data_IF_471394607084
#
_entry.id   IF_471394607084
#
_cell.length_a   1.000
_cell.length_b   1.000
_cell.length_c   1.000
_cell.angle_alpha   90.00
_cell.angle_beta   90.00
_cell.angle_gamma   90.00
#
_symmetry.space_group_name_H-M   'P 1'
#
loop_
_entity.id
_entity.type
_entity.pdbx_description
1 polymer ?
#
# COMPACT_ATOMS: atom_id res chain seq x y z
N UNK A 1 -25.63 9.71 2.30
CA UNK A 1 -25.03 8.25 1.81
C UNK A 1 -24.45 8.12 3.58
N UNK A 2 -24.42 6.59 3.52
CA UNK A 2 -23.66 6.49 4.49
C UNK A 2 -22.65 6.10 5.62
N UNK A 3 -22.25 6.69 6.73
CA UNK A 3 -20.98 6.69 6.70
C UNK A 3 -20.27 5.37 6.28
N UNK A 4 -18.72 5.01 5.85
CA UNK A 4 -17.71 4.04 5.79
C UNK A 4 -17.94 3.46 6.93
N UNK A 5 -17.78 2.01 7.01
CA UNK A 5 -18.08 1.11 8.07
C UNK A 5 -16.49 0.98 8.34
N UNK A 6 -15.95 1.13 9.78
CA UNK A 6 -14.52 0.21 10.13
C UNK A 6 -14.42 -0.95 9.26
N UNK A 7 -14.87 -1.56 9.32
CA UNK A 7 -15.23 -2.97 8.72
C UNK A 7 -14.42 -2.70 7.16
N UNK A 8 -15.38 -1.46 6.25
CA UNK A 8 -14.62 -1.12 4.79
C UNK A 8 -13.14 -0.62 5.25
N UNK A 9 -13.32 0.13 5.69
CA UNK A 9 -11.81 0.89 6.18
C UNK A 9 -10.72 -0.44 6.09
N UNK A 10 -10.89 -1.21 7.38
CA UNK A 10 -9.83 -2.12 7.50
C UNK A 10 -9.59 -3.04 6.27
N UNK A 11 -10.54 -3.76 5.16
CA UNK A 11 -10.57 -4.83 4.36
C UNK A 11 -9.88 -3.31 3.43
N UNK A 12 -10.00 -2.05 3.04
CA UNK A 12 -9.39 -1.56 2.16
C UNK A 12 -7.31 -1.30 2.89
N UNK A 13 -7.06 -0.86 3.68
CA UNK A 13 -6.19 -1.06 4.26
C UNK A 13 -5.22 -2.74 4.09
N UNK A 14 -5.86 -3.51 4.46
CA UNK A 14 -5.43 -5.33 4.02
C UNK A 14 -4.97 -5.10 2.58
N UNK A 15 -6.13 -5.17 1.80
CA UNK A 15 -5.79 -4.68 0.25
C UNK A 15 -4.70 -3.77 -0.23
N UNK A 16 -4.83 -2.87 0.33
CA UNK A 16 -3.25 -1.98 -0.02
C UNK A 16 -2.07 -2.74 0.41
N UNK A 17 -1.98 -2.87 1.51
CA UNK A 17 -0.80 -3.89 2.20
C UNK A 17 -0.29 -5.16 1.65
N UNK A 18 -1.58 -6.23 0.81
CA UNK A 18 -1.07 -7.01 0.21
C UNK A 18 -1.11 -6.67 -1.47
N UNK A 19 -1.51 -5.91 -1.88
CA UNK A 19 -0.87 -5.39 -3.08
C UNK A 19 0.20 -4.74 -3.24
N UNK A 20 0.78 -3.85 -2.26
CA UNK A 20 1.81 -3.36 -1.93
C UNK A 20 3.36 -4.31 -2.10
N UNK A 21 3.21 -5.50 -1.34
CA UNK A 21 3.93 -6.29 -0.84
C UNK A 21 4.09 -7.12 -2.69
N UNK A 22 3.39 -6.72 -3.34
CA UNK A 22 3.77 -7.72 -4.41
C UNK A 22 4.54 -6.82 -5.74
N UNK A 23 4.75 -5.63 -5.31
CA UNK A 23 5.97 -5.24 -6.10
C UNK A 23 7.49 -5.99 -5.92
N UNK A 24 7.48 -5.85 -7.58
CA UNK A 24 9.65 -7.00 -7.49
C UNK A 24 10.29 -6.18 -6.58
N UNK A 25 10.77 -4.88 -7.33
CA UNK A 25 11.76 -4.03 -6.79
C UNK A 25 11.20 -3.11 -5.65
N UNK A 26 12.44 -3.61 -4.70
CA UNK A 26 12.23 -3.27 -2.87
C UNK A 26 11.88 -2.00 -2.48
N UNK A 27 12.41 -1.17 -3.54
CA UNK A 27 12.33 0.44 -3.08
C UNK A 27 11.00 0.71 -3.49
N UNK A 28 10.11 0.36 -4.13
CA UNK A 28 8.79 0.68 -4.43
C UNK A 28 8.10 -0.59 -3.46
N UNK A 29 8.09 -1.66 -3.03
CA UNK A 29 7.75 -2.27 -2.20
C UNK A 29 7.72 -2.01 -0.76
N UNK A 30 8.96 -1.65 -0.25
CA UNK A 30 9.07 -1.09 0.90
C UNK A 30 8.34 0.37 0.77
N UNK A 31 8.28 1.03 -0.03
CA UNK A 31 8.04 2.59 -0.19
C UNK A 31 6.65 2.63 -0.15
N UNK A 32 5.79 2.17 -0.53
CA UNK A 32 4.30 1.45 -0.78
C UNK A 32 3.97 1.12 0.85
N UNK A 33 4.46 0.10 1.44
CA UNK A 33 4.10 -0.31 2.28
C UNK A 33 4.02 0.76 3.86
N UNK A 34 5.52 1.10 3.61
CA UNK A 34 5.17 2.39 4.74
C UNK A 34 4.63 3.43 4.53
N UNK A 35 3.81 3.99 3.29
CA UNK A 35 3.31 5.35 2.85
C UNK A 35 1.87 4.59 3.29
N UNK A 36 1.52 3.39 2.69
CA UNK A 36 0.18 3.22 3.45
C UNK A 36 0.34 3.21 5.03
N UNK A 37 0.96 2.44 5.61
CA UNK A 37 0.89 2.54 6.98
C UNK A 37 1.08 3.67 7.62
N UNK A 38 1.42 4.71 7.19
CA UNK A 38 1.61 6.12 7.68
C UNK A 38 0.49 7.16 7.59
N UNK A 39 0.22 6.85 6.45
CA UNK A 39 -1.25 7.44 5.86
C UNK A 39 -2.77 6.69 6.95
N UNK A 40 -2.67 5.71 7.05
CA UNK A 40 -3.75 4.92 7.93
C UNK A 40 -3.69 5.43 9.41
N UNK A 41 -2.52 5.50 10.09
CA UNK A 41 -2.00 6.43 11.25
C UNK A 41 -2.41 7.41 11.48
N UNK A 42 -1.81 8.27 10.41
CA UNK A 42 -2.15 9.68 10.24
C UNK A 42 -3.74 9.94 10.46
N UNK A 43 -4.44 9.36 9.61
CA UNK A 43 -5.74 9.38 9.65
C UNK A 43 -7.02 8.63 10.52
N UNK A 44 -6.65 8.11 11.26
CA UNK A 44 -7.23 7.44 12.34
C UNK A 44 -7.91 7.88 13.40
N UNK A 45 -8.16 9.06 13.68
CA UNK A 45 -8.71 9.99 14.49
C UNK A 45 -9.64 11.17 13.40
N UNK A 46 -10.16 11.09 12.55
CA UNK A 46 -10.64 11.66 11.78
C UNK A 46 -12.05 11.40 11.67
N UNK A 47 -12.90 12.06 11.97
CA UNK A 47 -14.30 11.96 12.36
C UNK A 47 -15.34 12.37 11.48
N UNK A 48 -14.77 13.84 10.52
CA UNK A 48 -15.69 14.04 9.56
C UNK A 48 -16.17 13.52 8.59
N UNK A 49 -17.04 12.45 8.65
CA UNK A 49 -17.77 12.05 8.07
C UNK A 49 -16.90 11.98 6.02
N UNK A 50 -17.14 13.11 5.57
CA UNK A 50 -17.15 13.87 4.47
C UNK A 50 -15.49 13.63 3.95
N UNK A 51 -14.93 13.95 5.03
CA UNK A 51 -13.25 13.78 4.41
C UNK A 51 -12.81 12.15 4.68
N UNK A 52 -13.45 11.73 5.68
CA UNK A 52 -13.32 10.03 6.12
C UNK A 52 -13.74 9.47 4.44
N UNK A 53 -14.87 9.75 3.58
CA UNK A 53 -15.54 9.25 2.63
C UNK A 53 -14.10 9.91 1.57
N UNK A 54 -13.75 10.93 1.34
CA UNK A 54 -12.47 11.39 0.13
C UNK A 54 -11.32 10.65 0.26
N UNK A 55 -10.85 10.49 1.47
CA UNK A 55 -9.67 9.42 1.91
C UNK A 55 -10.30 8.36 1.73
N UNK A 56 -10.67 7.75 1.60
CA UNK A 56 -11.27 6.13 1.43
C UNK A 56 -11.44 6.46 -0.50
N UNK A 57 -12.16 6.97 -0.72
CA UNK A 57 -12.15 7.64 -2.71
C UNK A 57 -9.94 7.24 -2.91
N UNK A 58 -9.41 8.48 -2.45
CA UNK A 58 -8.17 8.26 -2.56
C UNK A 58 -7.43 7.03 -2.39
N UNK A 59 -7.95 6.40 -1.89
CA UNK A 59 -7.07 4.91 -0.84
C UNK A 59 -7.70 4.29 -1.74
N UNK A 60 -8.59 3.91 -2.64
CA UNK A 60 -9.14 3.27 -3.83
C UNK A 60 -8.42 3.46 -5.25
N UNK A 61 -8.02 4.80 -5.34
CA UNK A 61 -7.68 5.11 -6.42
C UNK A 61 -5.87 4.79 -6.45
N UNK A 62 -5.30 5.02 -5.73
CA UNK A 62 -4.27 4.20 -5.16
C UNK A 62 -4.61 2.92 -5.22
N UNK A 63 -5.27 1.84 -4.45
CA UNK A 63 -5.36 0.42 -4.50
C UNK A 63 -5.13 0.18 -6.33
N UNK A 64 -6.20 0.68 -7.03
CA UNK A 64 -6.07 0.59 -8.69
C UNK A 64 -4.36 1.10 -9.41
N UNK A 65 -3.74 2.22 -9.03
CA UNK A 65 -2.53 2.18 -9.49
C UNK A 65 -1.63 1.47 -8.78
N UNK A 66 -1.16 0.64 -7.49
CA UNK A 66 -0.43 0.15 -7.15
C UNK A 66 -0.36 -1.24 -7.93
N UNK A 67 -2.05 -1.72 -8.02
CA UNK A 67 -2.01 -2.95 -8.93
C UNK A 67 -2.02 -2.49 -10.63
N UNK A 68 -2.16 -1.78 -11.03
CA UNK A 68 -1.21 -1.82 -12.45
C UNK A 68 0.17 -1.61 -12.44
N UNK A 69 0.48 -0.87 -11.23
CA UNK A 69 2.09 -0.81 -11.30
C UNK A 69 2.94 -2.25 -10.88
N UNK A 70 2.11 -2.81 -10.02
CA UNK A 70 2.81 -3.93 -9.72
C UNK A 70 3.05 -4.99 -11.23
N UNK A 71 2.13 -5.12 -12.07
CA UNK A 71 1.85 -5.46 -13.17
C UNK A 71 2.79 -5.05 -14.02
N UNK A 72 3.00 -3.50 -14.33
CA UNK A 72 4.19 -2.81 -15.27
C UNK A 72 5.41 -3.81 -14.45
N UNK A 73 5.80 -3.48 -13.26
CA UNK A 73 6.89 -3.82 -12.65
C UNK A 73 7.45 -5.74 -12.48
N UNK A 74 6.44 -5.87 -12.76
CA UNK A 74 6.76 -7.75 -13.24
C UNK A 74 6.95 -8.01 -14.91
N UNK A 75 6.13 -7.03 -15.66
CA UNK A 75 7.03 -6.49 -17.03
C UNK A 75 7.90 -6.32 -17.43
N UNK A 76 8.70 -5.92 -16.48
CA UNK A 76 10.22 -5.11 -16.73
C UNK A 76 10.63 -5.09 -15.31
N UNK A 77 10.85 -6.34 -14.80
CA UNK A 77 11.57 -6.42 -13.56
C UNK A 77 13.04 -6.45 -14.26
N UNK A 78 13.84 -5.78 -12.98
CA UNK A 78 15.03 -5.83 -13.30
C UNK A 78 15.98 -7.01 -12.03
N UNK A 79 17.17 -6.73 -12.34
CA UNK A 79 18.06 -7.49 -11.03
C UNK A 79 18.04 -7.31 -10.17
N UNK A 80 17.68 -7.83 -8.67
CA UNK A 80 17.41 -7.71 -7.63
C UNK A 80 18.99 -6.83 -7.25
N UNK A 81 18.57 -5.99 -6.30
CA UNK A 81 18.90 -4.81 -5.78
C UNK A 81 20.24 -5.71 -4.31
N UNK A 82 21.29 -4.87 -4.25
CA UNK A 82 22.34 -5.61 -3.09
C UNK A 82 22.08 -5.52 -1.50
N UNK A 83 20.64 -4.93 -1.13
CA UNK A 83 19.92 -5.03 -0.27
C UNK A 83 19.11 -5.94 -0.35
N UNK A 84 18.49 -6.80 -1.18
CA UNK A 84 17.89 -7.77 -1.38
C UNK A 84 18.77 -8.93 -1.14
N UNK A 85 19.93 -9.38 -1.41
CA UNK A 85 20.83 -10.70 -2.39
C UNK A 85 21.77 -10.77 -0.48
N UNK A 86 21.05 -10.95 0.55
CA UNK A 86 21.73 -11.15 1.61
C UNK A 86 20.73 -11.19 3.11
N UNK A 87 20.13 -12.35 3.33
CA UNK A 87 19.32 -12.53 4.49
C UNK A 87 20.49 -14.03 5.25
N UNK A 88 21.45 -13.79 5.88
CA UNK A 88 22.50 -14.15 6.69
C UNK A 88 23.33 -14.82 5.89
N UNK A 89 24.64 -14.72 5.62
CA UNK A 89 25.87 -15.13 5.69
C UNK A 89 27.23 -15.19 6.66
N UNK A 90 26.74 -14.88 7.38
CA UNK A 90 27.54 -14.56 8.46
C UNK A 90 27.48 -14.53 9.86
N UNK A 91 28.66 -15.16 9.92
CA UNK A 91 27.83 -15.91 11.87
C UNK A 91 27.43 -17.47 11.62
#
# INVERSE_FOLDING_TARGET
>A
MAAPSRTQVLSLYRMLLRESNKFPAYNYRTYALRRVRDAFRENRNVEDPKVLEQLLNKARDNLAIIKRQVVIGRMYEVQRTVVESNPRKFF
#
